data_IF_151716287471
#
_entry.id   IF_151716287471
#
_cell.length_a   1.000
_cell.length_b   1.000
_cell.length_c   1.000
_cell.angle_alpha   90.00
_cell.angle_beta   90.00
_cell.angle_gamma   90.00
#
_symmetry.space_group_name_H-M   'P 1'
#
loop_
_entity.id
_entity.type
_entity.pdbx_description
1 polymer ?
#
# COMPACT_ATOMS: atom_id res chain seq x y z
N UNK A 1 39.51 17.18 1.24
CA UNK A 1 38.39 16.82 1.26
C UNK A 1 37.58 17.87 1.33
N UNK A 2 36.13 18.34 0.08
CA UNK A 2 35.68 19.48 0.02
C UNK A 2 34.16 18.67 1.33
N UNK A 3 34.33 20.25 1.94
CA UNK A 3 33.14 19.86 2.95
C UNK A 3 31.66 19.87 2.43
N UNK A 4 30.65 18.69 2.44
CA UNK A 4 29.44 18.35 1.99
C UNK A 4 28.11 19.58 2.18
N UNK A 5 28.26 20.76 1.87
CA UNK A 5 27.12 21.80 2.55
C UNK A 5 25.72 21.11 2.77
N UNK A 6 25.24 21.25 3.65
CA UNK A 6 23.50 20.74 3.92
C UNK A 6 22.84 21.29 2.92
N UNK A 7 23.50 22.29 2.00
CA UNK A 7 22.66 22.97 1.07
C UNK A 7 22.25 21.93 -0.01
N UNK A 8 23.70 21.16 -0.42
CA UNK A 8 23.63 20.28 -1.28
C UNK A 8 22.78 19.01 -0.79
N UNK A 9 22.90 18.16 0.50
CA UNK A 9 22.49 17.21 0.72
C UNK A 9 20.83 17.58 0.37
N UNK A 10 20.32 18.90 1.14
CA UNK A 10 18.54 18.78 0.63
C UNK A 10 18.42 19.16 -0.63
N UNK A 11 19.45 19.35 -1.42
CA UNK A 11 18.79 19.45 -3.11
C UNK A 11 18.79 18.37 -3.82
N UNK A 12 19.75 17.37 -3.30
CA UNK A 12 20.02 15.49 -3.47
C UNK A 12 18.71 15.49 -3.47
N UNK A 13 18.04 15.47 -2.09
CA UNK A 13 16.89 15.24 -1.57
C UNK A 13 15.77 15.06 -2.15
N UNK A 14 15.71 16.86 -2.29
CA UNK A 14 14.00 17.26 -3.50
C UNK A 14 14.38 16.52 -5.11
N UNK A 15 15.67 16.68 -5.42
CA UNK A 15 15.70 16.37 -6.74
C UNK A 15 15.21 14.74 -6.71
N UNK A 16 15.59 13.69 -5.52
CA UNK A 16 15.65 12.23 -5.78
C UNK A 16 13.72 12.30 -5.47
N UNK A 17 13.34 12.70 -4.53
CA UNK A 17 11.81 12.93 -4.22
C UNK A 17 11.30 13.49 -5.18
N UNK A 18 11.40 14.46 -6.27
CA UNK A 18 10.52 14.85 -7.77
C UNK A 18 10.72 13.78 -8.40
N UNK A 19 11.41 13.43 -8.61
CA UNK A 19 11.88 11.74 -9.39
C UNK A 19 11.00 10.63 -9.07
N UNK A 20 10.99 10.63 -8.17
CA UNK A 20 10.42 9.53 -7.36
C UNK A 20 8.92 9.64 -6.75
N UNK A 21 8.22 10.94 -6.92
CA UNK A 21 7.58 11.34 -6.15
C UNK A 21 5.45 10.75 -6.58
N UNK A 22 6.05 9.89 -7.72
CA UNK A 22 4.36 9.04 -7.97
C UNK A 22 4.00 8.10 -7.47
N UNK A 23 5.63 7.65 -7.15
CA UNK A 23 5.87 6.16 -6.88
C UNK A 23 6.03 6.17 -5.73
N UNK A 24 6.53 7.22 -4.69
CA UNK A 24 6.34 7.65 -2.88
C UNK A 24 5.04 7.73 -2.17
N UNK A 25 4.13 8.53 -3.41
CA UNK A 25 3.14 9.07 -2.98
C UNK A 25 2.31 8.25 -3.43
N UNK A 26 1.99 6.86 -4.11
CA UNK A 26 1.29 5.46 -4.32
C UNK A 26 1.68 4.99 -2.92
N UNK A 27 3.03 4.96 -2.67
CA UNK A 27 3.02 3.80 -1.35
C UNK A 27 2.46 4.19 -0.38
N UNK A 28 2.79 5.65 0.04
CA UNK A 28 2.20 6.42 1.19
C UNK A 28 0.83 6.21 1.33
N UNK A 29 0.30 6.31 0.41
CA UNK A 29 -1.46 6.13 0.03
C UNK A 29 -1.55 4.71 0.40
N UNK A 30 -1.70 4.14 -0.10
CA UNK A 30 -1.58 2.28 0.23
C UNK A 30 -1.38 1.78 1.68
N UNK A 31 0.01 2.62 2.17
CA UNK A 31 0.06 2.28 3.78
C UNK A 31 -0.72 2.66 4.41
N UNK A 32 -0.99 4.35 4.56
CA UNK A 32 -2.27 5.05 4.91
C UNK A 32 -3.72 4.30 5.26
N UNK A 33 -3.85 4.08 3.44
CA UNK A 33 -5.54 3.39 3.52
C UNK A 33 -5.72 2.14 3.98
N UNK A 34 -4.46 1.08 3.77
CA UNK A 34 -4.16 0.02 4.48
C UNK A 34 -4.56 -0.28 5.42
N UNK A 35 -3.76 0.86 6.59
CA UNK A 35 -3.22 0.89 8.16
C UNK A 35 -4.93 1.34 8.72
N UNK A 36 -5.38 2.35 7.81
CA UNK A 36 -7.00 2.46 8.42
C UNK A 36 -7.95 1.96 8.40
N UNK A 37 -7.85 0.93 7.38
CA UNK A 37 -8.85 -0.08 6.77
C UNK A 37 -8.64 -1.08 7.94
N UNK A 38 -7.42 -1.38 8.24
CA UNK A 38 -6.79 -2.59 9.36
C UNK A 38 -7.67 -2.33 10.82
N UNK A 39 -7.46 -1.11 11.26
CA UNK A 39 -8.12 -0.46 12.49
C UNK A 39 -9.04 -0.17 12.97
N UNK A 40 -10.03 -0.24 11.43
CA UNK A 40 -11.98 -0.03 11.25
C UNK A 40 -12.13 -1.65 11.29
N UNK A 41 -11.33 -2.51 10.29
CA UNK A 41 -11.90 -3.73 11.06
C UNK A 41 -11.72 -4.48 12.32
N UNK A 42 -10.40 -4.03 12.72
CA UNK A 42 -10.62 -4.14 14.68
C UNK A 42 -11.44 -3.68 15.39
N UNK A 43 -12.23 -2.67 14.97
CA UNK A 43 -13.16 -1.73 15.44
C UNK A 43 -14.69 -2.36 15.23
N UNK A 44 -14.40 -2.99 14.03
CA UNK A 44 -15.75 -3.00 13.51
C UNK A 44 -16.05 -5.14 14.28
N UNK A 45 -15.10 -5.50 14.26
CA UNK A 45 -15.11 -6.50 14.61
C UNK A 45 -15.41 -6.85 16.18
N UNK A 46 -14.82 -6.32 17.11
CA UNK A 46 -14.92 -5.64 18.79
C UNK A 46 -16.47 -5.34 18.61
N UNK A 47 -16.81 -4.18 18.23
CA UNK A 47 -18.42 -3.94 18.16
C UNK A 47 -19.49 -5.03 18.09
N UNK A 48 -19.22 -5.81 16.78
CA UNK A 48 -20.36 -6.85 16.49
C UNK A 48 -20.08 -8.09 17.21
N UNK A 49 -19.14 -8.55 17.60
CA UNK A 49 -18.97 -9.53 18.60
C UNK A 49 -19.23 -9.45 19.76
N UNK A 50 -19.85 -7.95 20.02
CA UNK A 50 -20.89 -7.79 21.11
C UNK A 50 -21.97 -7.74 21.14
N UNK A 51 -23.10 -7.63 19.81
CA UNK A 51 -24.04 -7.71 19.03
C UNK A 51 -24.84 -9.13 18.21
N UNK A 52 -23.39 -10.21 18.16
CA UNK A 52 -23.91 -11.20 17.31
C UNK A 52 -23.08 -12.57 17.78
N UNK A 53 -23.33 -13.46 17.82
CA UNK A 53 -22.80 -14.65 18.25
C UNK A 53 -22.74 -15.68 16.92
N UNK A 54 -22.80 -15.02 15.66
CA UNK A 54 -22.43 -15.89 14.55
C UNK A 54 -21.38 -15.46 14.10
N UNK A 55 -20.28 -16.22 14.15
CA UNK A 55 -18.67 -16.43 14.50
C UNK A 55 -18.84 -15.60 12.54
N UNK A 56 -19.54 -16.28 11.77
CA UNK A 56 -19.56 -16.15 10.07
C UNK A 56 -20.17 -14.82 9.65
N UNK A 57 -20.88 -14.02 10.60
CA UNK A 57 -21.81 -12.98 10.32
C UNK A 57 -20.52 -11.75 10.70
N UNK A 58 -20.15 -11.88 11.53
CA UNK A 58 -18.79 -10.76 12.11
C UNK A 58 -17.52 -10.99 11.35
N UNK A 59 -17.01 -12.62 11.17
CA UNK A 59 -15.99 -12.44 10.06
C UNK A 59 -16.33 -11.37 8.90
N UNK A 60 -17.81 -11.53 8.11
CA UNK A 60 -17.91 -11.14 7.04
C UNK A 60 -17.77 -9.19 6.87
N UNK A 61 -18.57 -8.87 8.25
CA UNK A 61 -19.03 -7.38 8.32
C UNK A 61 -17.43 -7.01 8.68
N UNK A 62 -16.95 -7.58 9.02
CA UNK A 62 -15.11 -7.26 9.65
C UNK A 62 -14.58 -6.90 8.84
N UNK A 63 -14.39 -7.82 7.34
CA UNK A 63 -13.44 -7.78 6.43
C UNK A 63 -14.64 -6.94 5.46
N UNK A 64 -15.70 -7.21 5.09
CA UNK A 64 -16.26 -5.91 4.28
C UNK A 64 -16.21 -4.49 4.47
N UNK A 65 -15.94 -4.46 5.72
CA UNK A 65 -16.36 -2.80 6.27
C UNK A 65 -14.58 -2.14 6.04
N UNK A 66 -13.85 -3.00 6.81
CA UNK A 66 -11.99 -2.97 6.41
C UNK A 66 -12.16 -2.89 4.90
N UNK A 67 -12.04 -3.53 3.68
CA UNK A 67 -12.06 -3.43 2.77
C UNK A 67 -12.21 -1.97 2.36
N UNK A 68 -13.82 -1.67 2.69
CA UNK A 68 -14.79 -0.39 2.39
C UNK A 68 -13.71 0.40 2.61
N UNK A 69 -13.47 0.66 4.04
CA UNK A 69 -12.95 1.96 4.37
C UNK A 69 -11.86 1.87 3.85
N UNK A 70 -11.05 0.63 3.88
CA UNK A 70 -9.31 1.22 3.22
C UNK A 70 -10.05 1.76 1.53
N UNK A 71 -10.53 1.00 0.73
CA UNK A 71 -10.74 1.56 -0.39
C UNK A 71 -11.39 3.08 -0.47
N UNK A 72 -12.16 3.72 -0.12
CA UNK A 72 -12.76 5.00 0.41
C UNK A 72 -11.48 5.56 0.58
N UNK A 73 -11.13 5.14 2.01
CA UNK A 73 -9.36 6.61 2.13
C UNK A 73 -8.42 6.23 1.14
N UNK A 74 -8.18 5.53 0.53
CA UNK A 74 -7.07 5.22 -1.02
C UNK A 74 -7.83 6.29 -1.82
N UNK A 75 -9.14 5.98 -2.33
CA UNK A 75 -9.62 7.04 -4.02
C UNK A 75 -9.20 8.10 -3.27
N UNK A 76 -9.42 8.71 -1.50
CA UNK A 76 -9.72 10.31 -1.52
C UNK A 76 -7.98 10.86 -1.39
N UNK A 77 -7.03 9.79 -0.95
CA UNK A 77 -5.58 10.07 -1.09
C UNK A 77 -4.51 9.78 -2.30
N UNK A 78 -5.40 9.11 -2.92
CA UNK A 78 -5.39 9.10 -4.50
C UNK A 78 -5.91 10.09 -5.15
N UNK A 79 -6.80 10.69 -5.01
CA UNK A 79 -7.52 11.86 -5.69
C UNK A 79 -6.56 12.68 -5.02
N UNK A 80 -6.24 13.35 -4.10
CA UNK A 80 -5.79 14.62 -3.95
C UNK A 80 -4.37 14.59 -4.58
N UNK A 81 -3.72 13.57 -4.63
CA UNK A 81 -2.11 13.30 -5.00
C UNK A 81 -2.39 13.79 -6.40
N UNK A 82 -3.15 12.91 -7.30
CA UNK A 82 -2.74 12.91 -8.36
C UNK A 82 -3.99 13.51 -9.24
N UNK A 83 -4.68 14.53 -8.71
CA UNK A 83 -5.79 15.30 -9.63
C UNK A 83 -5.69 15.77 -10.37
N UNK A 84 -3.98 16.74 -10.56
CA UNK A 84 -3.38 17.48 -11.38
C UNK A 84 -3.28 16.16 -13.30
N UNK A 85 -2.99 14.97 -12.78
CA UNK A 85 -2.62 14.01 -13.57
C UNK A 85 -4.00 13.67 -14.67
N UNK A 86 -5.23 13.70 -14.16
CA UNK A 86 -6.09 13.10 -15.16
C UNK A 86 -7.06 14.21 -14.78
N UNK A 87 -6.76 15.16 -14.58
CA UNK A 87 -7.59 16.91 -15.29
C UNK A 87 -7.01 18.03 -16.02
N UNK A 88 -8.16 17.51 -16.84
CA UNK A 88 -7.86 18.65 -17.99
C UNK A 88 -7.49 20.36 -17.95
N UNK A 89 -6.17 20.67 -18.00
CA UNK A 89 -5.90 21.62 -17.06
C UNK A 89 -6.97 22.77 -17.86
N UNK A 90 -7.63 23.23 -19.16
CA UNK A 90 -7.65 23.98 -19.56
C UNK A 90 -9.39 23.75 -19.37
N UNK A 91 -9.65 22.98 -19.24
CA UNK A 91 -11.41 22.12 -19.05
C UNK A 91 -12.12 22.46 -17.81
N UNK A 92 -11.00 21.84 -16.34
CA UNK A 92 -11.17 21.16 -15.82
C UNK A 92 -11.93 19.73 -15.71
N UNK A 93 -12.43 19.14 -16.92
CA UNK A 93 -12.78 18.18 -16.97
C UNK A 93 -11.81 16.62 -16.90
N UNK A 94 -12.64 15.65 -16.20
CA UNK A 94 -11.77 14.37 -15.79
C UNK A 94 -11.24 13.14 -17.35
N UNK A 95 -10.41 13.02 -17.29
CA UNK A 95 -9.89 12.45 -18.36
C UNK A 95 -10.02 10.84 -18.14
N UNK A 96 -10.80 10.26 -18.10
CA UNK A 96 -11.47 9.37 -17.64
C UNK A 96 -10.23 8.05 -18.69
N UNK A 97 -9.49 8.06 -19.59
CA UNK A 97 -8.51 7.23 -19.89
C UNK A 97 -7.21 7.74 -19.49
N UNK A 98 -6.90 8.67 -18.94
CA UNK A 98 -6.02 8.95 -17.84
C UNK A 98 -5.94 8.26 -16.20
N UNK A 99 -7.18 8.53 -15.71
CA UNK A 99 -7.13 7.78 -14.80
C UNK A 99 -7.54 6.43 -14.73
N UNK A 100 -8.42 5.50 -15.89
CA UNK A 100 -7.94 4.62 -15.49
C UNK A 100 -7.20 4.13 -15.94
N UNK A 101 -6.10 4.33 -16.83
CA UNK A 101 -4.27 3.99 -16.66
C UNK A 101 -3.83 3.76 -15.52
N UNK A 102 -3.82 4.75 -14.62
CA UNK A 102 -3.44 5.14 -13.57
C UNK A 102 -4.24 4.12 -12.43
N UNK A 103 -5.39 3.72 -12.35
CA UNK A 103 -6.22 2.56 -11.74
C UNK A 103 -5.56 1.29 -11.78
N UNK A 104 -5.02 0.73 -13.23
CA UNK A 104 -4.81 -0.02 -13.40
C UNK A 104 -3.48 -0.33 -13.07
N UNK A 105 -2.59 0.61 -12.43
CA UNK A 105 -0.90 0.25 -12.73
C UNK A 105 -1.12 0.13 -11.23
N UNK A 106 -2.38 0.69 -10.52
CA UNK A 106 -2.19 1.03 -8.91
C UNK A 106 -2.61 -0.76 -8.60
N UNK A 107 -3.98 -1.04 -8.93
CA UNK A 107 -4.51 -1.95 -8.26
C UNK A 107 -3.22 -3.32 -9.10
N UNK A 108 -2.47 -3.26 -10.18
CA UNK A 108 -1.28 -4.24 -10.49
C UNK A 108 -0.17 -3.96 -9.41
N UNK A 109 -0.20 -3.05 -8.66
CA UNK A 109 1.48 -2.57 -7.50
C UNK A 109 0.68 -3.35 -6.54
N UNK A 110 -1.18 -3.15 -6.09
CA UNK A 110 -1.26 -3.52 -5.03
C UNK A 110 -1.59 -4.98 -4.51
N UNK A 111 -1.79 -5.74 -6.08
CA UNK A 111 -1.90 -6.93 -5.90
C UNK A 111 -0.90 -7.58 -6.18
N UNK A 112 0.31 -7.56 -6.75
CA UNK A 112 1.60 -7.76 -6.53
C UNK A 112 2.27 -7.67 -5.29
N UNK A 113 1.95 -6.54 -4.39
CA UNK A 113 2.03 -6.06 -2.81
C UNK A 113 1.40 -7.30 -1.82
N UNK A 114 0.26 -7.63 -2.34
CA UNK A 114 -0.54 -8.49 -1.54
C UNK A 114 -0.10 -10.25 -1.90
N UNK A 115 0.15 -10.42 -3.26
CA UNK A 115 0.70 -11.68 -3.52
C UNK A 115 1.76 -12.06 -2.71
N UNK A 116 2.75 -11.31 -2.83
CA UNK A 116 4.29 -11.25 -2.13
C UNK A 116 3.93 -11.40 -0.83
N UNK A 117 3.45 -10.68 0.27
CA UNK A 117 3.58 -10.07 1.72
C UNK A 117 2.62 -11.95 1.74
N UNK A 118 1.83 -12.17 1.70
CA UNK A 118 0.90 -13.20 2.07
C UNK A 118 1.46 -14.52 1.52
N UNK A 119 2.23 -14.59 0.55
CA UNK A 119 3.38 -16.45 0.04
C UNK A 119 4.11 -16.13 1.14
N UNK A 120 5.12 -15.00 1.10
CA UNK A 120 6.30 -14.91 2.04
C UNK A 120 5.83 -14.99 3.30
N UNK A 121 4.80 -14.53 3.84
CA UNK A 121 4.04 -14.42 5.29
C UNK A 121 3.42 -16.25 5.44
N UNK A 122 3.18 -16.75 4.78
CA UNK A 122 2.75 -18.48 4.61
C UNK A 122 3.98 -19.33 5.01
N UNK A 123 4.92 -19.05 3.90
CA UNK A 123 6.32 -19.88 4.00
C UNK A 123 7.08 -19.58 5.14
N UNK A 124 7.50 -18.28 5.46
CA UNK A 124 8.06 -18.33 7.00
C UNK A 124 7.32 -18.99 8.19
N UNK A 125 5.85 -18.35 8.26
CA UNK A 125 5.39 -19.48 9.59
C UNK A 125 5.19 -20.80 9.81
N UNK A 126 4.86 -21.43 8.46
CA UNK A 126 5.77 -22.65 8.53
C UNK A 126 7.52 -22.91 8.90
N UNK A 127 7.96 -22.33 8.40
CA UNK A 127 9.35 -22.53 8.84
C UNK A 127 9.81 -22.35 10.47
N UNK A 128 9.12 -20.82 10.72
CA UNK A 128 9.88 -20.42 12.48
C UNK A 128 8.81 -21.37 12.80
N UNK A 129 7.46 -22.38 12.76
CA UNK A 129 7.02 -23.23 13.61
C UNK A 129 7.87 -24.34 13.50
N UNK A 130 8.32 -24.74 12.60
CA UNK A 130 9.63 -26.15 12.56
C UNK A 130 10.36 -26.14 13.54
N UNK A 131 10.99 -24.54 13.94
CA UNK A 131 11.64 -24.12 14.49
C UNK A 131 11.67 -23.91 15.94
N UNK A 132 10.25 -23.96 16.18
CA UNK A 132 9.81 -24.30 17.80
C UNK A 132 9.70 -22.78 18.21
N UNK A 133 9.08 -21.82 17.24
CA UNK A 133 8.99 -20.73 17.64
C UNK A 133 7.82 -20.57 17.92
N UNK A 134 6.79 -19.75 18.95
CA UNK A 134 5.41 -19.74 19.76
C UNK A 134 4.90 -19.63 18.04
N UNK A 135 3.66 -19.50 18.06
CA UNK A 135 2.27 -19.04 17.04
C UNK A 135 2.56 -17.80 17.21
N UNK A 136 2.61 -16.80 17.80
CA UNK A 136 2.52 -15.38 18.22
C UNK A 136 3.78 -15.18 17.60
N UNK A 137 4.98 -15.43 18.09
CA UNK A 137 6.17 -14.85 17.51
C UNK A 137 6.44 -14.95 16.11
N UNK A 138 5.82 -16.15 15.48
CA UNK A 138 6.70 -16.54 14.62
C UNK A 138 5.32 -15.78 12.74
N UNK A 139 4.24 -15.90 13.92
CA UNK A 139 2.82 -14.59 12.96
C UNK A 139 3.54 -13.37 13.01
N UNK A 140 4.16 -12.59 14.13
CA UNK A 140 4.31 -11.29 14.10
C UNK A 140 5.78 -11.07 13.23
N UNK A 141 6.98 -12.18 13.75
CA UNK A 141 7.92 -12.13 12.50
C UNK A 141 8.10 -12.33 11.87
N UNK A 142 7.56 -13.18 10.90
CA UNK A 142 7.05 -13.34 9.75
C UNK A 142 6.15 -12.08 8.80
N UNK A 143 4.93 -11.84 9.59
CA UNK A 143 4.74 -9.84 8.93
C UNK A 143 5.52 -9.10 8.72
N UNK A 144 6.20 -8.79 9.25
CA UNK A 144 7.16 -7.79 9.30
C UNK A 144 8.07 -8.12 8.40
N UNK A 145 9.35 -9.58 8.18
CA UNK A 145 10.03 -9.88 7.31
C UNK A 145 8.63 -9.68 6.16
N UNK A 146 8.17 -10.19 5.91
CA UNK A 146 6.92 -10.34 4.81
C UNK A 146 6.53 -8.88 4.21
N UNK A 147 6.99 -7.83 5.16
CA UNK A 147 6.13 -6.53 4.79
C UNK A 147 7.21 -6.02 3.92
N UNK A 148 8.17 -6.13 4.77
CA UNK A 148 9.58 -5.35 4.25
C UNK A 148 9.83 -6.13 2.90
N UNK A 149 10.04 -7.25 2.99
CA UNK A 149 10.35 -7.86 1.23
C UNK A 149 9.64 -7.71 0.61
N UNK A 150 7.97 -7.26 0.63
CA UNK A 150 7.28 -6.91 0.04
C UNK A 150 7.24 -5.21 -0.97
N UNK A 151 7.36 -4.59 0.06
CA UNK A 151 7.70 -3.17 -0.23
C UNK A 151 9.22 -3.34 -1.02
N UNK A 152 10.24 -4.14 -0.75
CA UNK A 152 11.59 -4.04 -1.45
C UNK A 152 10.98 -5.03 -3.20
N UNK A 153 10.38 -5.85 -3.53
CA UNK A 153 9.98 -5.87 -4.78
C UNK A 153 8.89 -5.13 -5.41
N UNK A 154 8.15 -4.74 -4.65
CA UNK A 154 7.16 -3.76 -5.89
C UNK A 154 7.87 -3.14 -6.41
N UNK A 155 9.28 -2.36 -5.50
CA UNK A 155 9.94 -1.04 -5.48
C UNK A 155 10.63 -1.36 -7.08
N UNK A 156 11.21 -2.53 -6.64
CA UNK A 156 12.06 -3.04 -8.14
C UNK A 156 10.69 -2.85 -9.06
N UNK A 157 10.08 -4.29 -9.10
CA UNK A 157 8.79 -4.39 -10.26
C UNK A 157 8.28 -3.12 -11.17
N UNK A 158 8.00 -1.98 -10.15
CA UNK A 158 7.86 -0.85 -10.58
C UNK A 158 8.63 -0.14 -11.39
N UNK A 159 10.34 -0.45 -10.83
CA UNK A 159 11.19 0.21 -11.56
C UNK A 159 11.74 -0.28 -12.86
N UNK A 160 11.64 -1.35 -13.05
CA UNK A 160 11.91 -2.10 -13.67
C UNK A 160 10.86 -2.25 -14.99
N UNK A 161 9.62 -2.36 -14.89
CA UNK A 161 8.47 -1.78 -15.59
C UNK A 161 7.77 -0.49 -16.37
N UNK A 162 8.87 0.18 -15.82
CA UNK A 162 8.76 1.69 -16.09
C UNK A 162 7.22 1.83 -15.88
N UNK A 163 6.49 0.87 -14.48
CA UNK A 163 5.35 1.06 -14.31
C UNK A 163 4.26 2.30 -14.33
N UNK A 164 5.77 3.72 -13.75
CA UNK A 164 5.12 5.23 -14.21
C UNK A 164 5.71 5.97 -15.15
N UNK A 165 6.80 5.53 -16.37
CA UNK A 165 7.40 6.15 -17.13
C UNK A 165 6.44 6.89 -17.96
N UNK A 166 5.72 8.07 -18.12
CA UNK A 166 5.37 8.41 -19.41
C UNK A 166 6.09 8.06 -20.70
N UNK A 167 6.24 7.43 -21.39
CA UNK A 167 6.67 7.58 -23.15
C UNK A 167 6.91 8.60 -23.44
N UNK A 168 8.04 9.31 -23.79
CA UNK A 168 8.36 10.21 -24.42
C UNK A 168 7.72 10.07 -25.42
#
# INVERSE_FOLDING_TARGET
MKPITQKTVNGFFIKTYEKYHNTISLNKNLLISGSAGFLSSIIIAHFVAEFSTSHVLNSAITVITGFLTYKVIFAILFHIDNKRDYTKRLTGKINFIALRRILIKMIFASTLFDTVNNLTRFLLIIQLLKLEYSAIEAATLSSLVASVLSYAIINLIVKYIHLFTKKR
#
